data_IF_587579602138
#
_entry.id   IF_587579602138
#
_cell.length_a   1.000
_cell.length_b   1.000
_cell.length_c   1.000
_cell.angle_alpha   90.00
_cell.angle_beta   90.00
_cell.angle_gamma   90.00
#
_symmetry.space_group_name_H-M   'P 1'
#
loop_
_entity.id
_entity.type
_entity.pdbx_description
1 polymer ?
#
# COMPACT_ATOMS: atom_id res chain seq x y z
N UNK A 1 3.64 -3.94 -16.04
CA UNK A 1 5.13 -4.06 -15.24
C UNK A 1 6.06 -2.62 -16.29
N UNK A 2 6.08 -1.79 -15.04
CA UNK A 2 6.82 -0.46 -15.75
C UNK A 2 8.06 -1.13 -16.26
N UNK A 3 8.74 -1.77 -16.96
CA UNK A 3 10.23 -1.60 -17.23
C UNK A 3 10.75 -0.57 -17.19
N UNK A 4 11.46 0.28 -16.42
CA UNK A 4 12.20 1.03 -16.82
C UNK A 4 13.50 0.94 -17.68
N UNK A 5 13.63 1.15 -18.74
CA UNK A 5 14.65 0.96 -19.41
C UNK A 5 15.97 1.98 -19.52
N UNK A 6 16.72 1.06 -18.66
CA UNK A 6 18.36 1.99 -18.45
C UNK A 6 19.12 2.02 -20.25
N UNK A 7 20.07 2.94 -19.82
CA UNK A 7 20.49 3.17 -21.26
C UNK A 7 22.04 3.31 -21.03
N UNK A 8 23.09 2.55 -21.05
CA UNK A 8 24.48 2.65 -20.66
C UNK A 8 24.67 3.77 -22.53
N UNK A 9 25.22 4.97 -22.09
CA UNK A 9 25.35 6.09 -23.39
C UNK A 9 27.28 6.30 -22.66
N UNK A 10 27.94 5.85 -23.86
CA UNK A 10 29.17 6.21 -23.62
C UNK A 10 29.53 7.24 -24.87
N UNK A 11 30.18 8.01 -24.21
CA UNK A 11 31.03 9.36 -25.86
C UNK A 11 32.58 9.32 -25.47
N UNK A 12 33.02 9.11 -26.93
CA UNK A 12 34.78 9.57 -26.71
C UNK A 12 34.82 10.53 -27.30
N UNK A 13 35.82 11.27 -27.23
CA UNK A 13 36.22 12.59 -27.95
C UNK A 13 37.31 12.81 -28.87
N UNK A 14 38.54 11.93 -28.67
CA UNK A 14 39.76 11.93 -29.51
C UNK A 14 40.47 11.06 -29.70
N UNK A 15 39.81 9.64 -29.51
CA UNK A 15 40.45 8.28 -29.77
C UNK A 15 39.15 7.57 -30.79
N UNK A 16 39.50 6.09 -30.84
CA UNK A 16 39.02 5.41 -31.78
C UNK A 16 38.70 4.20 -30.49
N UNK A 17 37.25 3.63 -30.27
CA UNK A 17 36.75 2.43 -29.60
C UNK A 17 37.78 1.30 -30.24
N UNK A 18 38.27 0.60 -29.46
CA UNK A 18 38.87 -0.52 -29.86
C UNK A 18 37.98 -1.87 -29.38
N UNK A 19 38.08 -3.20 -30.16
CA UNK A 19 37.61 -4.41 -29.87
C UNK A 19 37.81 -4.22 -28.26
N UNK A 20 38.88 -4.39 -27.62
CA UNK A 20 38.92 -4.25 -26.13
C UNK A 20 37.31 -3.49 -25.38
N UNK A 21 37.20 -2.33 -25.64
CA UNK A 21 36.83 -0.99 -24.94
C UNK A 21 35.14 -1.92 -25.48
N UNK A 22 34.76 -1.99 -26.72
CA UNK A 22 33.73 -3.06 -27.00
C UNK A 22 33.14 -4.02 -25.93
N UNK A 23 34.02 -5.25 -25.32
CA UNK A 23 34.02 -6.06 -24.61
C UNK A 23 33.91 -5.47 -23.45
N UNK A 24 34.91 -4.38 -23.18
CA UNK A 24 34.78 -3.91 -21.71
C UNK A 24 33.41 -3.26 -21.11
N UNK A 25 32.37 -2.51 -22.63
CA UNK A 25 31.46 -1.85 -22.25
C UNK A 25 30.06 -2.91 -22.54
N UNK A 26 30.68 -4.34 -23.03
CA UNK A 26 29.63 -5.02 -23.08
C UNK A 26 29.51 -5.91 -21.54
N UNK A 27 30.54 -5.42 -20.85
CA UNK A 27 30.89 -6.58 -19.33
C UNK A 27 29.89 -5.60 -18.32
N UNK A 28 30.33 -4.45 -18.76
CA UNK A 28 30.12 -2.80 -18.07
C UNK A 28 28.09 -2.85 -18.04
N UNK A 29 27.79 -2.68 -19.16
CA UNK A 29 26.38 -3.29 -19.51
C UNK A 29 25.66 -4.25 -18.87
N UNK A 30 26.02 -5.75 -18.84
CA UNK A 30 26.06 -6.73 -18.21
C UNK A 30 25.50 -6.25 -16.89
N UNK A 31 26.55 -5.99 -15.77
CA UNK A 31 27.22 -5.75 -14.70
C UNK A 31 25.75 -4.96 -14.15
N UNK A 32 25.85 -4.23 -14.99
CA UNK A 32 24.79 -2.44 -14.45
C UNK A 32 23.36 -3.36 -14.42
N UNK A 33 22.90 -4.41 -15.85
CA UNK A 33 21.50 -4.86 -15.77
C UNK A 33 21.34 -5.72 -14.82
N UNK A 34 22.48 -6.74 -14.17
CA UNK A 34 22.36 -7.36 -13.20
C UNK A 34 22.42 -7.08 -11.83
N UNK A 35 22.99 -5.81 -11.48
CA UNK A 35 22.44 -5.16 -10.32
C UNK A 35 21.31 -4.50 -10.17
N UNK A 36 20.77 -3.82 -11.18
CA UNK A 36 19.78 -3.47 -11.91
C UNK A 36 18.18 -4.38 -11.31
N UNK A 37 18.51 -5.77 -11.41
CA UNK A 37 17.73 -6.80 -11.31
C UNK A 37 17.61 -7.26 -10.09
N UNK A 38 19.05 -7.27 -9.63
CA UNK A 38 19.10 -7.28 -7.91
C UNK A 38 18.20 -6.40 -7.03
N UNK A 39 18.90 -5.22 -7.27
CA UNK A 39 17.73 -4.15 -6.31
C UNK A 39 16.63 -4.51 -6.12
N UNK A 40 15.97 -4.38 -7.75
CA UNK A 40 14.54 -4.81 -7.90
C UNK A 40 14.02 -5.63 -6.93
N UNK A 41 14.38 -6.88 -6.71
CA UNK A 41 14.70 -8.52 -5.94
C UNK A 41 14.63 -8.01 -4.50
N UNK A 42 15.83 -7.40 -4.58
CA UNK A 42 15.92 -7.06 -2.76
C UNK A 42 14.47 -5.73 -2.65
N UNK A 43 14.06 -5.01 -3.59
CA UNK A 43 13.08 -4.27 -3.13
C UNK A 43 11.69 -4.63 -2.76
N UNK A 44 11.68 -5.86 -3.82
CA UNK A 44 10.53 -6.56 -3.70
C UNK A 44 10.79 -7.48 -2.66
N UNK A 45 11.57 -8.01 -1.91
CA UNK A 45 11.67 -8.84 -0.94
C UNK A 45 11.43 -7.83 0.67
N UNK A 46 11.75 -6.68 0.18
CA UNK A 46 11.72 -5.68 1.30
C UNK A 46 10.68 -5.58 1.78
N UNK A 47 9.40 -5.24 0.85
CA UNK A 47 8.09 -5.02 0.49
C UNK A 47 6.90 -5.97 1.28
N UNK A 48 7.50 -7.56 0.95
CA UNK A 48 6.53 -8.16 1.04
C UNK A 48 7.01 -8.72 2.51
N UNK A 49 8.34 -8.34 3.43
CA UNK A 49 8.46 -8.51 4.22
C UNK A 49 8.27 -7.64 5.13
N UNK A 50 7.78 -6.30 4.70
CA UNK A 50 7.24 -5.14 5.37
C UNK A 50 5.38 -5.36 5.48
N UNK A 51 4.92 -6.47 4.29
CA UNK A 51 3.58 -6.88 4.51
C UNK A 51 3.38 -7.79 5.06
N UNK A 52 4.05 -8.62 5.69
CA UNK A 52 4.47 -9.69 6.38
C UNK A 52 4.41 -9.35 7.85
N UNK A 53 5.27 -8.37 7.89
CA UNK A 53 5.09 -7.58 9.71
C UNK A 53 4.30 -6.93 9.93
N UNK A 54 3.29 -6.49 8.86
CA UNK A 54 2.21 -5.51 9.46
C UNK A 54 0.70 -6.77 9.54
N UNK A 55 0.44 -8.17 8.70
CA UNK A 55 -0.07 -9.17 8.78
C UNK A 55 0.09 -9.37 10.10
N UNK A 56 1.46 -9.64 10.78
CA UNK A 56 1.73 -10.28 11.57
C UNK A 56 1.02 -9.10 13.42
N UNK A 57 1.51 -8.02 12.80
CA UNK A 57 0.33 -6.84 13.95
C UNK A 57 -0.89 -7.17 14.25
N UNK A 58 -1.79 -6.77 12.57
CA UNK A 58 -2.88 -7.22 12.82
C UNK A 58 -3.62 -8.13 12.84
N UNK A 59 -3.00 -9.06 12.90
CA UNK A 59 -4.03 -10.52 12.98
C UNK A 59 -3.41 -10.89 14.67
N UNK A 60 -2.54 -10.65 15.08
CA UNK A 60 -1.81 -10.62 16.40
C UNK A 60 -0.95 -12.14 16.41
N UNK A 61 -0.31 -12.29 15.26
CA UNK A 61 0.43 -13.63 15.01
C UNK A 61 2.19 -13.01 15.84
N UNK A 62 2.57 -13.19 16.99
CA UNK A 62 3.33 -12.58 17.71
C UNK A 62 3.48 -13.07 18.82
N UNK A 63 4.65 -13.86 19.50
CA UNK A 63 4.61 -14.67 20.30
C UNK A 63 4.78 -13.95 21.34
N UNK A 64 5.05 -13.06 22.14
CA UNK A 64 5.23 -12.38 23.08
C UNK A 64 5.46 -10.45 22.79
N UNK A 65 5.31 -9.95 24.07
CA UNK A 65 5.26 -8.72 23.97
C UNK A 65 6.59 -7.62 22.90
N UNK A 66 7.95 -8.62 23.26
CA UNK A 66 9.08 -8.07 22.57
C UNK A 66 9.04 -8.26 20.97
N UNK A 67 8.67 -9.43 20.82
CA UNK A 67 7.99 -9.45 19.22
C UNK A 67 7.02 -8.82 18.12
N UNK A 68 6.05 -7.60 19.14
CA UNK A 68 5.25 -6.95 18.91
C UNK A 68 6.25 -5.56 18.87
N UNK A 69 7.02 -5.62 19.79
CA UNK A 69 7.85 -4.43 19.81
C UNK A 69 8.64 -4.26 18.80
N UNK A 70 9.22 -5.27 18.81
CA UNK A 70 10.40 -5.72 17.08
C UNK A 70 10.08 -5.03 16.13
N UNK A 71 8.07 -6.00 15.73
CA UNK A 71 7.46 -5.62 14.22
C UNK A 71 6.85 -4.10 14.36
N UNK A 72 6.49 -3.33 15.62
CA UNK A 72 6.04 -2.21 15.39
C UNK A 72 7.43 -0.99 15.20
N UNK A 73 8.62 -1.40 15.67
CA UNK A 73 10.02 -0.63 15.28
C UNK A 73 10.18 -0.89 14.05
N UNK A 74 10.16 -2.14 13.43
CA UNK A 74 10.43 -2.14 11.99
C UNK A 74 8.87 -1.49 10.86
N UNK A 75 7.63 -1.55 11.44
CA UNK A 75 6.87 -0.46 10.84
C UNK A 75 7.22 1.18 11.56
N UNK A 76 8.16 1.25 11.80
CA UNK A 76 8.34 2.94 12.34
C UNK A 76 7.13 2.94 13.58
N UNK A 77 6.62 2.39 14.15
CA UNK A 77 5.39 2.90 14.98
C UNK A 77 5.78 2.95 16.62
N UNK A 78 5.81 3.99 17.03
CA UNK A 78 5.92 4.15 18.37
C UNK A 78 5.22 3.17 19.23
N UNK A 79 5.84 3.18 20.30
CA UNK A 79 5.16 1.87 21.29
C UNK A 79 4.77 3.09 22.55
N UNK A 80 4.63 3.95 22.91
CA UNK A 80 3.93 4.49 23.75
C UNK A 80 2.73 5.68 23.00
N UNK A 81 2.25 5.50 21.90
CA UNK A 81 1.50 6.16 20.93
C UNK A 81 0.08 5.30 21.28
N UNK A 82 -1.00 6.05 20.90
CA UNK A 82 -2.17 5.31 20.71
C UNK A 82 -2.46 5.26 18.99
N UNK A 83 -3.25 4.26 18.46
CA UNK A 83 -3.58 3.82 17.17
C UNK A 83 -5.09 3.71 16.94
N UNK A 84 -5.54 3.89 15.41
CA UNK A 84 -6.60 3.46 15.28
C UNK A 84 -6.27 2.51 13.91
N UNK A 85 -7.19 1.48 13.56
CA UNK A 85 -7.03 0.80 12.49
C UNK A 85 -8.07 1.13 11.49
N UNK A 86 -8.09 1.86 10.44
CA UNK A 86 -8.62 1.92 9.29
C UNK A 86 -9.10 0.86 8.15
N UNK A 87 -9.77 0.71 8.08
CA UNK A 87 -9.87 -0.37 6.75
C UNK A 87 -11.13 0.58 5.93
N UNK A 88 -10.63 0.18 4.63
CA UNK A 88 -11.01 0.77 3.76
C UNK A 88 -11.70 -0.37 2.27
N UNK A 89 -12.46 -0.76 2.05
CA UNK A 89 -13.11 -1.65 1.57
C UNK A 89 -13.92 -0.67 -0.08
N UNK A 90 -13.81 -1.12 -1.10
CA UNK A 90 -14.51 -1.00 -2.06
C UNK A 90 -15.12 -1.91 -2.92
N UNK A 91 -16.33 -1.69 -3.18
CA UNK A 91 -17.54 -3.04 -4.32
C UNK A 91 -17.49 -1.96 -5.19
N UNK A 92 -18.26 -2.76 -6.10
CA UNK A 92 -19.00 -2.73 -7.33
C UNK A 92 -20.69 -2.28 -7.31
N UNK A 93 -21.32 -0.97 -7.00
CA UNK A 93 -22.47 -1.58 -6.21
C UNK A 93 -23.83 -1.99 -7.25
N UNK A 94 -22.86 -2.41 -8.27
CA UNK A 94 -24.34 -3.09 -9.28
C UNK A 94 -24.10 -4.83 -9.05
N UNK A 95 -23.23 -5.30 -8.41
CA UNK A 95 -23.51 -6.82 -8.68
C UNK A 95 -24.73 -6.90 -7.77
N UNK A 96 -25.76 -7.11 -8.20
CA UNK A 96 -26.63 -8.23 -8.34
C UNK A 96 -26.85 -9.30 -9.28
N UNK A 97 -25.77 -10.63 -9.20
CA UNK A 97 -26.18 -11.74 -10.13
C UNK A 97 -25.60 -11.80 -11.21
N UNK A 98 -24.37 -12.03 -11.16
CA UNK A 98 -24.16 -12.84 -12.71
C UNK A 98 -23.34 -12.40 -13.67
N UNK A 99 -22.02 -12.68 -14.01
CA UNK A 99 -21.64 -12.66 -14.92
C UNK A 99 -21.15 -11.27 -15.39
N UNK A 100 -19.48 -10.54 -15.13
CA UNK A 100 -19.15 -9.45 -15.76
C UNK A 100 -18.62 -9.83 -17.14
N UNK A 101 -18.91 -8.95 -18.19
CA UNK A 101 -18.16 -8.60 -19.61
C UNK A 101 -16.72 -9.02 -19.26
N UNK A 102 -15.63 -8.74 -20.16
CA UNK A 102 -14.61 -8.78 -19.83
C UNK A 102 -13.86 -7.41 -19.58
N UNK A 103 -14.56 -6.18 -20.14
CA UNK A 103 -14.27 -4.80 -20.48
C UNK A 103 -14.92 -4.56 -19.16
N UNK A 104 -15.99 -4.73 -18.69
CA UNK A 104 -16.33 -3.88 -16.96
C UNK A 104 -15.18 -4.96 -16.27
N UNK A 105 -14.71 -5.83 -16.04
CA UNK A 105 -14.39 -6.70 -14.90
C UNK A 105 -12.52 -5.46 -15.34
N UNK A 106 -12.05 -5.50 -16.80
CA UNK A 106 -10.81 -4.45 -16.89
C UNK A 106 -11.03 -3.06 -16.24
N UNK A 107 -12.06 -2.82 -15.96
CA UNK A 107 -12.74 -1.06 -15.99
C UNK A 107 -12.67 -1.09 -14.55
N UNK A 108 -13.21 -1.51 -14.00
CA UNK A 108 -12.99 -2.20 -12.35
C UNK A 108 -11.92 -2.28 -11.98
N UNK A 109 -10.88 -3.01 -12.67
CA UNK A 109 -9.52 -3.40 -11.78
C UNK A 109 -8.32 -2.54 -12.28
N UNK A 110 -9.10 -1.02 -13.18
CA UNK A 110 -8.51 -0.08 -13.27
C UNK A 110 -8.41 0.77 -12.84
N UNK A 111 -9.77 0.93 -12.21
CA UNK A 111 -10.30 2.28 -10.98
C UNK A 111 -9.84 1.55 -10.06
N UNK A 112 -9.86 0.47 -9.59
CA UNK A 112 -9.42 0.03 -8.09
C UNK A 112 -8.21 0.05 -8.13
N UNK A 113 -7.06 -0.38 -9.14
CA UNK A 113 -5.63 -0.02 -9.41
C UNK A 113 -5.49 1.56 -8.68
N UNK A 114 -6.21 2.40 -9.61
CA UNK A 114 -5.95 3.95 -9.24
C UNK A 114 -6.21 4.37 -7.90
N UNK A 115 -7.19 3.85 -7.38
CA UNK A 115 -7.63 3.71 -6.21
C UNK A 115 -6.67 3.66 -4.75
N UNK A 116 -6.58 2.34 -5.28
CA UNK A 116 -5.48 1.39 -4.07
C UNK A 116 -4.11 2.45 -4.29
N UNK A 117 -3.22 2.89 -5.74
CA UNK A 117 -2.04 3.62 -5.70
C UNK A 117 -2.72 5.14 -5.44
N UNK A 118 -3.12 6.12 -5.43
CA UNK A 118 -3.56 7.26 -4.82
C UNK A 118 -3.55 7.30 -3.02
N UNK A 119 -4.25 6.38 -2.64
CA UNK A 119 -4.04 6.07 -0.90
C UNK A 119 -2.71 5.69 -0.63
N UNK A 120 -2.11 4.87 -1.74
CA UNK A 120 -1.21 4.18 -0.66
C UNK A 120 0.16 5.72 -0.72
N UNK A 121 -0.18 6.73 -1.52
CA UNK A 121 1.14 7.85 -1.86
C UNK A 121 0.46 9.02 -1.01
N UNK A 122 -0.85 8.79 -0.51
CA UNK A 122 -1.04 10.41 0.38
C UNK A 122 -0.96 9.91 1.85
N UNK A 123 -0.99 8.30 2.43
CA UNK A 123 -0.25 7.95 3.82
C UNK A 123 0.74 7.50 3.41
N UNK A 124 1.73 7.90 2.62
CA UNK A 124 3.26 7.36 2.93
C UNK A 124 4.10 7.29 4.30
N UNK A 125 4.44 5.90 4.49
CA UNK A 125 5.03 5.57 5.59
C UNK A 125 4.20 5.16 6.97
N UNK A 126 2.90 4.56 6.77
CA UNK A 126 1.80 4.04 7.62
C UNK A 126 2.53 2.70 7.57
N UNK A 127 1.67 1.70 8.56
CA UNK A 127 1.80 0.63 8.12
C UNK A 127 0.36 0.02 7.24
N UNK A 128 0.59 -0.17 6.99
CA UNK A 128 -0.96 -0.61 5.51
C UNK A 128 -0.91 -2.20 4.91
N UNK A 129 -1.73 -2.08 4.62
CA UNK A 129 -1.89 -3.94 4.07
C UNK A 129 -3.00 -4.01 3.12
N UNK A 130 -2.30 -3.90 1.86
CA UNK A 130 -3.52 -4.28 0.72
C UNK A 130 -3.92 -5.45 0.59
N UNK A 131 -4.96 -5.86 0.69
CA UNK A 131 -5.39 -7.62 0.32
C UNK A 131 -6.96 -7.27 -0.69
N UNK A 132 -6.59 -7.64 -2.13
CA UNK A 132 -7.83 -7.80 -2.92
C UNK A 132 -9.00 -6.24 -2.90
N UNK A 133 -10.03 -6.68 -2.68
CA UNK A 133 -10.69 -5.05 -2.44
C UNK A 133 -10.74 -4.10 -0.87
N UNK A 134 -9.35 -4.14 -0.31
CA UNK A 134 -9.91 -4.08 1.00
C UNK A 134 -8.04 -3.68 1.29
N UNK A 135 -8.26 -2.25 2.06
CA UNK A 135 -6.95 -1.39 2.31
C UNK A 135 -6.60 -1.47 3.86
N UNK A 136 -6.00 -2.02 4.93
CA UNK A 136 -6.06 -1.81 6.35
C UNK A 136 -5.31 -1.33 6.39
N UNK A 137 -5.19 -0.29 7.29
CA UNK A 137 -4.13 0.57 7.89
C UNK A 137 -4.19 0.97 8.95
N UNK A 138 -2.66 1.03 9.83
CA UNK A 138 -2.76 1.31 11.43
C UNK A 138 -2.33 2.97 11.05
N UNK A 139 -3.16 3.54 11.97
CA UNK A 139 -2.93 5.11 12.31
C UNK A 139 -2.44 5.35 13.16
N UNK A 140 -1.56 6.32 13.36
CA UNK A 140 -0.91 6.96 15.35
C UNK A 140 -2.23 7.90 15.12
N UNK A 141 -2.90 8.01 16.06
CA UNK A 141 -4.14 8.83 16.87
C UNK A 141 -3.77 9.91 18.11
N UNK A 142 -3.25 11.31 17.28
CA UNK A 142 -3.18 12.29 17.57
C UNK A 142 -4.10 13.05 17.96
N UNK A 143 -5.19 12.88 17.53
CA UNK A 143 -6.59 13.51 17.54
C UNK A 143 -7.20 13.13 19.49
N UNK A 144 -7.84 14.61 19.71
CA UNK A 144 -8.20 14.79 20.87
C UNK A 144 -9.82 14.29 21.16
N UNK A 145 -10.23 13.96 19.70
CA UNK A 145 -12.21 13.61 19.70
C UNK A 145 -12.28 12.67 18.70
N UNK A 146 -13.01 11.68 18.94
CA UNK A 146 -13.32 11.00 17.67
C UNK A 146 -14.23 11.49 16.48
N UNK A 147 -14.34 12.41 16.70
CA UNK A 147 -15.32 12.87 15.57
C UNK A 147 -13.94 13.96 14.71
N UNK A 148 -12.83 14.59 15.89
CA UNK A 148 -12.03 15.10 14.65
C UNK A 148 -11.11 14.16 13.70
N UNK A 149 -10.82 12.35 14.19
CA UNK A 149 -10.34 11.86 13.56
C UNK A 149 -11.55 11.46 12.43
N UNK A 150 -12.49 11.06 12.62
CA UNK A 150 -13.64 10.58 11.19
C UNK A 150 -13.50 11.67 10.40
N UNK A 151 -13.35 12.93 11.16
CA UNK A 151 -13.17 14.34 9.78
C UNK A 151 -12.47 14.33 8.96
N UNK A 152 -10.85 14.04 9.83
CA UNK A 152 -9.57 13.72 9.04
C UNK A 152 -9.46 12.65 8.15
N UNK A 153 -9.84 11.82 8.40
CA UNK A 153 -10.25 10.60 7.42
C UNK A 153 -11.01 10.84 6.41
N UNK A 154 -12.58 11.30 6.48
CA UNK A 154 -13.27 11.57 5.32
C UNK A 154 -12.92 12.35 4.77
N UNK A 155 -12.38 13.84 4.99
CA UNK A 155 -11.24 14.86 4.33
C UNK A 155 -10.40 14.33 3.64
N UNK A 156 -9.79 13.53 3.96
CA UNK A 156 -8.49 12.91 3.11
C UNK A 156 -9.02 11.85 1.97
N UNK A 157 -9.99 11.04 2.17
CA UNK A 157 -10.55 10.48 1.43
C UNK A 157 -11.59 10.74 0.27
N UNK A 158 -12.34 11.65 0.67
CA UNK A 158 -13.34 12.35 -0.35
C UNK A 158 -12.79 13.03 -1.32
N UNK A 159 -11.62 13.70 -1.74
CA UNK A 159 -10.95 13.88 -3.25
C UNK A 159 -10.50 12.32 -3.91
N UNK A 160 -9.57 12.04 -2.98
CA UNK A 160 -9.45 10.52 -3.59
C UNK A 160 -10.33 9.74 -4.16
N UNK A 161 -11.36 9.22 -3.60
CA UNK A 161 -12.46 8.71 -4.27
C UNK A 161 -12.98 9.56 -5.56
N UNK A 162 -13.61 10.87 -5.38
CA UNK A 162 -14.15 12.13 -6.17
C UNK A 162 -13.65 11.86 -7.37
N UNK A 163 -11.84 11.55 -7.58
CA UNK A 163 -10.90 11.93 -8.67
C UNK A 163 -10.88 10.55 -8.87
N UNK A 164 -10.63 9.53 -8.76
CA UNK A 164 -10.21 7.94 -8.78
C UNK A 164 -11.67 7.32 -8.98
N UNK A 165 -12.73 7.50 -8.30
CA UNK A 165 -14.44 7.07 -8.46
C UNK A 165 -14.63 7.19 -10.16
N UNK A 166 -14.54 6.76 -11.25
CA UNK A 166 -14.75 6.95 -12.62
C UNK A 166 -15.96 5.59 -13.02
N UNK A 167 -16.50 5.20 -12.02
CA UNK A 167 -17.33 3.78 -12.09
C UNK A 167 -18.42 3.94 -10.73
N UNK A 168 -19.33 2.59 -10.74
CA UNK A 168 -19.96 2.61 -10.29
C UNK A 168 -19.79 1.76 -8.59
N UNK A 169 -18.63 2.04 -8.28
CA UNK A 169 -17.31 1.74 -6.87
C UNK A 169 -18.36 2.59 -5.92
N UNK A 170 -18.53 1.26 -4.90
CA UNK A 170 -19.19 1.98 -3.18
C UNK A 170 -18.07 1.68 -2.53
N UNK A 171 -17.04 2.67 -1.95
CA UNK A 171 -16.58 3.15 -0.66
C UNK A 171 -17.29 2.62 0.81
N UNK A 172 -16.71 1.52 1.27
CA UNK A 172 -16.94 1.15 2.53
C UNK A 172 -15.71 1.72 3.45
N UNK A 173 -16.03 2.76 4.95
CA UNK A 173 -14.44 3.16 5.61
C UNK A 173 -15.09 2.64 7.11
N UNK A 174 -14.23 1.64 7.62
CA UNK A 174 -14.18 1.05 9.07
C UNK A 174 -12.78 1.79 9.95
N UNK A 175 -14.23 2.37 10.71
CA UNK A 175 -13.22 3.26 11.86
C UNK A 175 -12.45 2.22 13.22
N UNK A 176 -11.54 1.80 13.71
CA UNK A 176 -11.74 1.35 15.04
C UNK A 176 -12.14 2.48 15.92
N UNK A 177 -12.27 1.97 17.50
CA UNK A 177 -11.82 2.75 18.54
C UNK A 177 -10.30 3.01 18.55
N UNK A 178 -9.91 3.77 19.66
CA UNK A 178 -8.58 4.00 20.12
C UNK A 178 -8.01 3.14 21.10
N UNK A 179 -6.89 2.82 20.86
CA UNK A 179 -5.97 1.51 21.52
C UNK A 179 -4.91 1.84 21.20
N UNK A 180 -4.22 1.22 22.53
CA UNK A 180 -2.55 1.09 22.61
C UNK A 180 -2.46 0.15 21.52
N UNK A 181 -0.70 -0.40 20.92
CA UNK A 181 -0.71 -1.04 20.31
C UNK A 181 -0.73 -2.40 20.33
N UNK A 182 -0.43 -3.17 21.73
CA UNK A 182 -0.96 -4.18 21.87
C UNK A 182 -2.95 -4.57 21.38
N UNK A 183 -3.58 -3.25 21.47
CA UNK A 183 -4.79 -3.52 21.01
C UNK A 183 -5.10 -4.18 19.11
N UNK A 184 -3.97 -3.52 18.93
CA UNK A 184 -4.16 -3.46 17.35
C UNK A 184 -5.26 -4.35 16.52
N UNK A 185 -4.78 -5.83 17.26
CA UNK A 185 -5.75 -7.09 15.97
C UNK A 185 -7.26 -7.27 17.54
N UNK A 186 -7.30 -6.77 18.00
CA UNK A 186 -8.73 -6.63 18.49
C UNK A 186 -9.54 -5.56 17.92
N UNK A 187 -8.49 -4.30 17.18
CA UNK A 187 -8.91 -3.25 16.89
C UNK A 187 -9.27 -3.72 15.41
N UNK A 188 -8.89 -4.20 14.59
CA UNK A 188 -8.70 -4.64 13.31
C UNK A 188 -9.79 -5.24 13.10
N UNK A 189 -10.31 -6.50 13.62
CA UNK A 189 -11.47 -7.58 13.85
C UNK A 189 -12.23 -6.23 14.14
N UNK A 190 -12.38 -5.65 14.67
CA UNK A 190 -14.11 -4.86 15.21
C UNK A 190 -14.45 -3.43 13.57
N UNK A 191 -13.32 -3.27 13.16
CA UNK A 191 -13.49 -2.44 11.57
C UNK A 191 -14.17 -3.54 10.98
N UNK A 192 -14.14 -4.78 10.39
CA UNK A 192 -14.36 -5.64 9.88
C UNK A 192 -15.84 -5.86 10.36
N UNK A 193 -16.53 -5.88 11.41
CA UNK A 193 -17.95 -5.58 12.15
C UNK A 193 -18.62 -4.69 12.21
N UNK A 194 -17.70 -3.52 12.25
CA UNK A 194 -18.65 -2.01 11.77
C UNK A 194 -18.58 -1.28 10.79
N UNK A 195 -19.51 -1.81 9.91
CA UNK A 195 -19.73 -1.00 8.37
C UNK A 195 -20.39 -0.09 8.63
N UNK A 196 -19.90 0.72 8.09
CA UNK A 196 -20.80 2.11 7.81
C UNK A 196 -20.68 2.05 6.19
N UNK A 197 -21.82 2.81 5.32
CA UNK A 197 -21.52 2.66 3.88
C UNK A 197 -21.62 4.18 3.80
N UNK A 198 -20.22 4.79 3.16
CA UNK A 198 -21.08 5.84 2.46
C UNK A 198 -21.43 5.93 0.87
N UNK A 199 -22.61 6.41 1.09
CA UNK A 199 -23.89 6.50 0.16
C UNK A 199 -23.48 8.11 -0.37
N UNK A 200 -23.60 8.05 -1.62
CA UNK A 200 -23.82 9.18 -2.62
C UNK A 200 -25.29 9.49 -2.12
N UNK A 201 -25.96 10.87 -1.89
CA UNK A 201 -26.76 11.29 -2.19
C UNK A 201 -26.51 12.10 -3.43
#
# INVERSE_FOLDING_TARGET
>A
MDGHTIFLAIREAQTFVEMIDYMAIENAASTLQFESIKQVALSREKESHINDVVDHILNGKYKNTEELNENALILKLSLDKKYRVVTWQHFQGKVASGKRSFQEHTDYMACTTGLIHAISSIWPKNAYRIFSNRITLIVEDNFTTDQSFKDYVQETLKPIYENHNKGDLVLRVGISDQGQLSDIPKLAKTTVARRATIKHD
#
